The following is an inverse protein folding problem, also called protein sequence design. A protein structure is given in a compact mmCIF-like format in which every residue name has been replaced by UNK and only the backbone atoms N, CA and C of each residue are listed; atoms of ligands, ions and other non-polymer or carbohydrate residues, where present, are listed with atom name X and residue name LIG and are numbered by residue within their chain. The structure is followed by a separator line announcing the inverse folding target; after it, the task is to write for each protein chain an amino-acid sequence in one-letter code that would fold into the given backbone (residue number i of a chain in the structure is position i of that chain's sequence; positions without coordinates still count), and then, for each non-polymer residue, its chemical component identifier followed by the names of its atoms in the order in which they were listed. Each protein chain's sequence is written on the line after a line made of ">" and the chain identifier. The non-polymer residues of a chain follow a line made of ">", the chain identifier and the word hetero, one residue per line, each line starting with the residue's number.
data_IF_251224213431
#
_entry.id   IF_251224213431
#
_cell.length_a   1.000
_cell.length_b   1.000
_cell.length_c   1.000
_cell.angle_alpha   90.00
_cell.angle_beta   90.00
_cell.angle_gamma   90.00
#
_symmetry.space_group_name_H-M   'P 1'
#
loop_
_entity.id
_entity.type
_entity.pdbx_description
1 polymer ?
#
# COMPACT_ATOMS: atom_id res chain seq x y z
N UNK A 1 7.97 -41.10 36.11
CA UNK A 1 8.21 -41.17 34.65
C UNK A 1 8.59 -39.38 34.29
N UNK A 2 8.82 -38.46 33.65
CA UNK A 2 8.60 -37.33 32.78
C UNK A 2 7.65 -38.39 31.44
N UNK A 3 6.84 -37.96 31.43
CA UNK A 3 6.02 -37.59 29.76
C UNK A 3 6.85 -36.71 29.26
N UNK A 4 7.07 -37.66 27.81
CA UNK A 4 7.80 -37.14 26.69
C UNK A 4 6.84 -35.80 26.47
N UNK A 5 7.36 -34.63 26.07
CA UNK A 5 6.26 -33.54 26.17
C UNK A 5 5.75 -33.32 24.74
N UNK A 6 4.40 -33.42 24.51
CA UNK A 6 4.04 -33.16 23.15
C UNK A 6 4.09 -32.40 22.38
N UNK A 7 4.14 -32.66 21.44
CA UNK A 7 4.88 -31.55 19.99
C UNK A 7 4.54 -30.45 19.86
N UNK A 8 3.26 -30.04 20.51
CA UNK A 8 2.74 -28.63 20.58
C UNK A 8 3.26 -28.13 21.73
N UNK A 9 3.77 -28.47 23.59
CA UNK A 9 4.43 -27.78 24.27
C UNK A 9 5.71 -27.64 24.11
N UNK A 10 6.45 -29.05 23.33
CA UNK A 10 7.98 -28.79 23.04
C UNK A 10 8.19 -27.43 22.17
N UNK A 11 6.90 -27.09 21.01
CA UNK A 11 6.81 -25.69 19.99
C UNK A 11 6.83 -24.75 20.57
N UNK A 12 5.31 -24.37 21.52
CA UNK A 12 5.23 -23.09 22.39
C UNK A 12 7.05 -23.14 23.44
N UNK A 13 7.67 -23.78 23.96
CA UNK A 13 8.69 -24.09 24.67
C UNK A 13 9.69 -23.25 24.04
N UNK A 14 9.92 -23.84 22.70
CA UNK A 14 10.69 -23.59 21.85
C UNK A 14 10.46 -21.88 21.21
N UNK A 15 9.39 -21.58 20.90
CA UNK A 15 8.69 -20.42 20.55
C UNK A 15 9.55 -19.63 21.58
N UNK A 16 8.59 -19.52 22.98
CA UNK A 16 9.23 -18.80 24.14
C UNK A 16 10.52 -18.51 24.69
N UNK A 17 11.43 -19.79 24.16
CA UNK A 17 13.13 -19.75 24.41
C UNK A 17 13.94 -18.94 23.62
N UNK A 18 12.96 -18.41 21.89
CA UNK A 18 13.24 -17.43 20.61
C UNK A 18 13.17 -16.13 21.64
N UNK A 19 12.04 -15.51 22.45
CA UNK A 19 12.04 -14.52 22.51
C UNK A 19 12.47 -14.24 24.17
N UNK A 20 13.18 -15.19 24.94
CA UNK A 20 13.88 -14.78 25.84
C UNK A 20 15.02 -14.85 25.50
N UNK A 21 15.57 -15.62 24.04
CA UNK A 21 17.30 -15.29 23.54
C UNK A 21 17.16 -14.16 22.82
N UNK A 22 16.50 -13.42 22.24
CA UNK A 22 15.83 -11.87 21.48
C UNK A 22 16.07 -10.81 22.73
N UNK A 23 15.28 -11.00 23.82
CA UNK A 23 15.23 -10.03 24.98
C UNK A 23 16.54 -10.04 25.29
N UNK A 24 17.18 -11.09 25.67
CA UNK A 24 19.19 -11.40 26.00
C UNK A 24 20.24 -10.95 24.97
N UNK A 25 19.36 -9.91 23.66
CA UNK A 25 20.50 -9.84 22.50
C UNK A 25 21.37 -11.06 22.36
N UNK A 26 20.81 -12.14 21.97
CA UNK A 26 21.37 -13.36 21.10
C UNK A 26 20.43 -13.49 19.94
N UNK A 27 21.01 -12.88 18.87
CA UNK A 27 19.91 -12.95 17.80
C UNK A 27 20.42 -14.91 17.58
N UNK A 28 21.68 -15.29 17.44
CA UNK A 28 21.62 -16.95 16.52
C UNK A 28 21.24 -17.89 17.69
N UNK A 29 20.74 -16.99 18.91
CA UNK A 29 19.67 -18.04 19.62
C UNK A 29 18.11 -18.51 19.40
N UNK A 30 18.04 -17.19 19.29
CA UNK A 30 16.42 -16.57 19.09
C UNK A 30 15.64 -17.37 17.70
N UNK A 31 17.08 -17.41 16.47
CA UNK A 31 17.09 -17.73 15.48
C UNK A 31 16.36 -19.44 15.03
N UNK A 32 17.77 -19.57 15.98
CA UNK A 32 17.48 -21.23 16.37
C UNK A 32 16.32 -21.78 16.42
N UNK A 33 15.65 -20.74 17.83
CA UNK A 33 14.95 -21.68 18.57
C UNK A 33 13.31 -21.37 17.91
N UNK A 34 13.21 -20.32 16.82
CA UNK A 34 11.84 -19.58 16.16
C UNK A 34 12.36 -20.74 14.81
N UNK A 35 13.41 -21.14 14.65
CA UNK A 35 13.80 -22.23 13.42
C UNK A 35 13.26 -23.74 13.59
N UNK A 36 13.41 -24.06 15.32
CA UNK A 36 12.67 -25.49 15.54
C UNK A 36 11.46 -25.21 15.91
N UNK A 37 10.88 -24.15 16.37
CA UNK A 37 9.48 -23.85 16.54
C UNK A 37 8.72 -24.04 15.21
N UNK A 38 9.02 -23.72 14.57
CA UNK A 38 8.01 -23.96 12.83
C UNK A 38 8.42 -24.98 12.20
N UNK A 39 9.42 -26.02 12.66
CA UNK A 39 9.38 -27.17 12.34
C UNK A 39 8.58 -28.69 13.37
N UNK A 40 8.00 -28.14 14.47
CA UNK A 40 6.98 -29.16 15.12
C UNK A 40 5.98 -28.42 15.68
N UNK A 41 5.49 -27.34 15.16
CA UNK A 41 4.43 -26.76 16.29
C UNK A 41 3.03 -26.73 15.29
N UNK A 42 1.73 -25.99 16.14
CA UNK A 42 0.65 -26.04 15.66
C UNK A 42 1.05 -24.54 14.69
N UNK A 43 -0.19 -24.84 13.39
CA UNK A 43 -0.02 -23.28 12.27
C UNK A 43 0.31 -21.97 12.91
N UNK A 44 -0.69 -21.74 14.19
CA UNK A 44 -0.40 -20.65 14.75
C UNK A 44 1.22 -20.13 15.44
N UNK A 45 1.89 -21.02 16.24
CA UNK A 45 2.85 -21.33 16.13
C UNK A 45 4.12 -21.31 15.39
N UNK A 46 4.01 -21.93 14.40
CA UNK A 46 4.56 -21.67 12.91
C UNK A 46 4.67 -19.95 12.69
N UNK A 47 3.35 -19.78 12.00
CA UNK A 47 3.01 -18.18 11.41
C UNK A 47 3.75 -17.31 12.16
N UNK A 48 3.75 -16.99 14.05
CA UNK A 48 4.35 -16.58 15.19
C UNK A 48 5.64 -16.60 14.79
N UNK A 49 6.26 -18.35 14.67
CA UNK A 49 7.85 -18.21 14.75
C UNK A 49 8.60 -17.53 12.71
N UNK A 50 7.65 -17.77 12.19
CA UNK A 50 8.41 -17.09 11.16
C UNK A 50 8.11 -15.85 10.96
N UNK A 51 7.06 -15.36 11.17
CA UNK A 51 6.89 -13.80 11.83
C UNK A 51 7.97 -13.35 12.38
N UNK A 52 8.63 -13.45 13.67
CA UNK A 52 9.51 -13.55 14.47
C UNK A 52 10.70 -13.18 13.41
N UNK A 53 11.02 -14.22 12.82
CA UNK A 53 12.55 -14.51 12.31
C UNK A 53 12.56 -14.05 11.05
N UNK A 54 11.42 -13.56 10.42
CA UNK A 54 11.51 -12.75 9.13
C UNK A 54 11.83 -11.23 9.96
N UNK A 55 11.17 -10.64 11.04
CA UNK A 55 11.70 -9.66 11.77
C UNK A 55 13.10 -9.51 12.19
N UNK A 56 13.51 -10.36 12.91
CA UNK A 56 14.79 -10.83 12.95
C UNK A 56 16.01 -10.48 11.99
N UNK A 57 15.74 -11.27 10.85
CA UNK A 57 16.67 -11.11 9.61
C UNK A 57 16.62 -9.64 9.42
N UNK A 58 15.24 -9.13 8.77
CA UNK A 58 15.28 -7.75 8.15
C UNK A 58 15.73 -6.58 9.06
N UNK A 59 16.02 -7.20 10.49
CA UNK A 59 16.21 -6.02 11.90
C UNK A 59 17.69 -5.80 11.30
N UNK A 60 18.39 -6.95 10.80
CA UNK A 60 20.05 -7.51 10.70
C UNK A 60 20.54 -7.02 9.43
N UNK A 61 20.33 -6.85 8.66
CA UNK A 61 20.08 -6.75 6.76
C UNK A 61 20.83 -7.85 6.47
N UNK A 62 19.86 -9.37 7.11
CA UNK A 62 19.78 -10.37 6.31
C UNK A 62 18.68 -10.98 5.05
N UNK A 63 18.26 -9.83 4.35
CA UNK A 63 17.31 -9.38 3.28
C UNK A 63 17.60 -10.71 2.06
N UNK A 64 18.56 -11.23 1.74
CA UNK A 64 18.35 -12.59 0.93
C UNK A 64 18.13 -13.27 1.67
N UNK A 65 18.60 -13.52 2.77
CA UNK A 65 17.84 -14.75 3.87
C UNK A 65 16.61 -15.03 4.14
N UNK A 66 15.71 -13.67 4.08
CA UNK A 66 14.22 -13.66 4.34
C UNK A 66 13.73 -14.11 3.01
N UNK A 67 14.23 -13.96 2.04
CA UNK A 67 13.36 -14.05 0.12
C UNK A 67 14.04 -15.83 0.18
N UNK A 68 14.88 -16.10 0.62
CA UNK A 68 15.45 -17.82 1.28
C UNK A 68 14.40 -18.30 1.73
N UNK A 69 14.20 -18.02 3.07
CA UNK A 69 12.94 -18.51 3.69
C UNK A 69 11.67 -18.39 3.57
N UNK A 70 11.08 -17.15 2.69
CA UNK A 70 9.74 -17.01 1.96
C UNK A 70 9.82 -18.23 1.00
N UNK A 71 11.07 -17.97 0.03
CA UNK A 71 10.70 -19.32 -0.61
C UNK A 71 10.99 -21.08 -0.26
N UNK A 72 11.05 -21.32 0.71
CA UNK A 72 11.06 -22.74 1.46
C UNK A 72 9.65 -22.66 1.83
N UNK A 73 8.83 -22.03 2.54
CA UNK A 73 7.42 -22.03 3.15
C UNK A 73 5.87 -22.33 2.37
N UNK A 74 5.08 -22.96 2.22
CA UNK A 74 4.25 -22.88 1.63
C UNK A 74 3.15 -21.84 3.10
N UNK A 75 2.36 -21.04 2.20
CA UNK A 75 1.63 -19.60 2.71
C UNK A 75 0.38 -19.86 1.91
N UNK A 76 -0.33 -20.52 2.61
CA UNK A 76 -2.18 -21.37 2.55
C UNK A 76 -3.22 -20.02 3.29
N UNK A 77 -2.87 -19.34 3.38
CA UNK A 77 -4.00 -17.94 4.40
C UNK A 77 -3.53 -16.70 4.01
N UNK A 78 -4.71 -15.81 4.75
CA UNK A 78 -4.56 -14.49 4.04
C UNK A 78 -3.46 -13.71 5.15
N UNK A 79 -3.71 -14.06 6.10
CA UNK A 79 -3.16 -14.01 7.11
C UNK A 79 -1.04 -13.63 6.46
N UNK A 80 -0.73 -14.64 5.79
CA UNK A 80 0.41 -14.65 5.25
C UNK A 80 0.38 -14.14 4.38
N UNK A 81 -0.17 -13.36 3.05
CA UNK A 81 -0.50 -12.35 2.20
C UNK A 81 -0.01 -11.19 2.60
N UNK A 82 -0.76 -10.84 3.84
CA UNK A 82 -0.57 -9.51 4.68
C UNK A 82 1.14 -9.51 5.25
N UNK A 83 1.78 -10.54 5.72
CA UNK A 83 3.11 -10.64 5.88
C UNK A 83 4.47 -10.61 4.89
N UNK A 84 3.29 -11.23 3.77
CA UNK A 84 4.46 -10.92 2.61
C UNK A 84 4.82 -9.59 1.82
N UNK A 85 3.19 -9.19 1.90
CA UNK A 85 3.14 -7.52 1.84
C UNK A 85 3.88 -6.61 2.56
N UNK A 86 4.15 -6.84 3.74
CA UNK A 86 4.65 -5.75 4.54
C UNK A 86 6.38 -5.92 4.35
N UNK A 87 6.63 -6.88 4.31
CA UNK A 87 8.30 -7.59 3.64
C UNK A 87 8.60 -6.89 2.83
N UNK A 88 7.56 -6.85 1.38
CA UNK A 88 7.98 -6.23 0.18
C UNK A 88 8.06 -4.91 0.09
N UNK A 89 6.88 -4.41 0.93
CA UNK A 89 7.42 -2.56 1.06
C UNK A 89 8.63 -2.22 1.97
N UNK A 90 8.72 -3.19 2.86
CA UNK A 90 10.19 -2.62 3.42
C UNK A 90 11.13 -3.30 2.96
N UNK A 91 11.35 -3.92 1.47
CA UNK A 91 12.20 -4.03 0.76
C UNK A 91 11.74 -2.59 -0.48
N UNK A 92 10.50 -1.95 -0.87
CA UNK A 92 10.96 -1.01 -1.39
C UNK A 92 11.31 0.23 -0.81
N UNK A 93 11.15 0.56 0.68
CA UNK A 93 11.47 1.39 1.49
C UNK A 93 13.64 1.74 1.06
N UNK A 94 13.88 0.55 1.20
CA UNK A 94 15.34 0.39 1.09
C UNK A 94 15.87 0.16 -0.10
N UNK A 95 15.01 0.90 -0.93
CA UNK A 95 15.59 0.80 -2.63
C UNK A 95 15.97 -0.90 -3.49
N UNK A 96 15.45 -1.82 -2.65
CA UNK A 96 15.37 -3.38 -3.58
C UNK A 96 14.48 -3.86 -4.23
N UNK A 97 13.64 -3.15 -5.49
CA UNK A 97 12.80 -3.57 -5.72
C UNK A 97 12.71 -5.07 -6.06
N UNK A 98 13.86 -5.45 -6.65
CA UNK A 98 14.11 -6.52 -7.01
C UNK A 98 13.85 -7.82 -5.86
N UNK A 99 13.92 -7.63 -5.13
CA UNK A 99 13.73 -8.68 -3.99
C UNK A 99 12.24 -8.51 -3.34
N UNK A 100 12.03 -7.09 -3.82
CA UNK A 100 10.29 -7.03 -3.19
C UNK A 100 9.50 -8.03 -4.20
N UNK A 101 10.36 -8.04 -5.50
CA UNK A 101 9.74 -8.02 -6.63
C UNK A 101 9.07 -9.88 -6.27
N UNK A 102 10.48 -11.05 -5.87
CA UNK A 102 10.05 -11.74 -5.67
C UNK A 102 9.67 -12.72 -4.26
N UNK A 103 9.40 -11.63 -3.82
CA UNK A 103 8.62 -11.80 -2.66
C UNK A 103 6.87 -11.34 -2.96
N UNK A 104 6.72 -10.89 -3.76
CA UNK A 104 5.12 -10.18 -4.45
C UNK A 104 4.92 -11.72 -5.26
N UNK A 105 5.50 -12.13 -6.34
CA UNK A 105 5.60 -13.53 -6.96
C UNK A 105 4.72 -14.40 -6.02
N UNK A 106 5.15 -14.63 -5.00
CA UNK A 106 4.48 -15.42 -3.67
C UNK A 106 3.12 -15.02 -3.11
N UNK A 107 2.51 -13.50 -3.51
CA UNK A 107 1.50 -13.46 -2.98
C UNK A 107 0.31 -13.84 -4.22
N UNK A 108 -0.83 -14.59 -3.79
CA UNK A 108 -1.93 -14.70 -4.51
C UNK A 108 -3.35 -13.72 -4.51
N UNK A 109 -3.25 -12.79 -5.46
CA UNK A 109 -4.59 -11.84 -5.06
C UNK A 109 -5.79 -12.64 -5.33
N UNK A 110 -5.68 -13.52 -5.28
CA UNK A 110 -7.18 -14.21 -4.76
C UNK A 110 -7.20 -14.51 -3.16
N UNK A 111 -5.64 -14.54 -2.44
CA UNK A 111 -6.00 -14.81 -1.11
C UNK A 111 -5.70 -13.42 -0.23
N UNK A 112 -6.38 -12.16 -0.85
CA UNK A 112 -6.16 -10.65 0.07
C UNK A 112 -7.26 -10.04 -0.25
N UNK A 113 -7.54 -9.60 1.52
CA UNK A 113 -8.62 -8.77 1.31
C UNK A 113 -8.65 -7.31 0.12
N UNK A 114 -9.93 -6.65 -0.73
CA UNK A 114 -9.84 -6.06 -1.03
C UNK A 114 -8.90 -4.86 -0.82
N UNK A 115 -8.29 -4.12 0.28
CA UNK A 115 -7.50 -3.48 0.71
C UNK A 115 -5.94 -3.66 0.69
N UNK A 116 -5.75 -5.26 0.94
CA UNK A 116 -4.29 -5.73 0.53
C UNK A 116 -4.34 -5.89 -0.77
N UNK A 117 -5.22 -6.22 -1.71
CA UNK A 117 -4.65 -6.05 -2.89
C UNK A 117 -4.59 -4.47 -3.66
N UNK A 118 -4.93 -3.81 -3.37
CA UNK A 118 -4.61 -2.78 -3.15
C UNK A 118 -3.09 -2.16 -3.33
N UNK A 119 -2.66 -2.76 -1.71
CA UNK A 119 -1.36 -2.67 -1.60
C UNK A 119 -0.11 -3.95 -2.55
N UNK A 120 -1.11 -4.53 -2.88
CA UNK A 120 -0.45 -5.53 -3.91
C UNK A 120 0.16 -5.06 -5.06
N UNK A 121 -1.38 -4.10 -5.66
CA UNK A 121 -0.91 -3.50 -6.78
C UNK A 121 0.06 -2.73 -6.57
N UNK A 122 0.16 -1.58 -5.51
CA UNK A 122 1.16 -0.35 -5.82
C UNK A 122 2.30 -0.78 -5.34
N UNK A 123 2.72 -2.25 -4.45
CA UNK A 123 3.94 -2.91 -4.15
C UNK A 123 4.34 -3.36 -6.01
N UNK A 124 3.63 -3.81 -6.45
CA UNK A 124 4.14 -4.30 -7.87
C UNK A 124 4.21 -3.24 -9.19
N UNK A 125 3.84 -2.30 -8.91
CA UNK A 125 4.24 -0.88 -9.34
C UNK A 125 4.93 -0.16 -9.01
N UNK A 126 5.86 0.19 -8.01
CA UNK A 126 6.83 0.13 -6.69
C UNK A 126 8.08 -0.80 -7.60
N UNK A 127 8.15 -2.23 -7.98
CA UNK A 127 8.80 -3.07 -8.44
C UNK A 127 8.90 -3.17 -10.25
N UNK A 128 8.09 -2.25 -10.71
CA UNK A 128 8.16 -2.29 -12.07
C UNK A 128 7.37 -3.49 -12.44
N UNK A 129 6.71 -3.73 -11.89
CA UNK A 129 5.33 -5.28 -12.29
C UNK A 129 4.39 -4.92 -12.82
N UNK A 130 4.11 -3.33 -14.13
CA UNK A 130 3.18 -2.81 -14.18
C UNK A 130 2.13 -3.70 -14.34
N UNK A 131 1.82 -4.37 -15.72
CA UNK A 131 1.05 -5.49 -16.01
C UNK A 131 0.74 -6.34 -14.81
N UNK A 132 1.31 -6.56 -14.23
CA UNK A 132 0.74 -7.73 -12.45
C UNK A 132 -0.11 -7.02 -11.90
N UNK A 133 0.48 -5.52 -11.83
CA UNK A 133 -0.73 -4.93 -10.98
C UNK A 133 -2.24 -4.24 -11.83
N UNK A 134 -1.69 -3.55 -12.92
CA UNK A 134 -3.19 -3.79 -14.05
C UNK A 134 -3.85 -4.88 -13.77
N UNK A 135 -3.43 -5.91 -14.06
CA UNK A 135 -4.17 -7.47 -13.74
C UNK A 135 -5.00 -7.81 -12.53
N UNK A 136 -4.41 -7.09 -11.20
CA UNK A 136 -4.96 -7.11 -9.77
C UNK A 136 -5.83 -6.20 -9.95
N UNK A 137 -5.78 -5.09 -10.35
CA UNK A 137 -6.45 -3.90 -10.51
C UNK A 137 -8.06 -4.03 -11.43
N UNK A 138 -7.81 -5.06 -12.64
CA UNK A 138 -8.98 -5.43 -12.92
C UNK A 138 -9.63 -6.42 -12.44
N UNK A 139 -9.20 -7.18 -11.89
CA UNK A 139 -9.52 -8.24 -10.76
C UNK A 139 -9.68 -8.00 -10.34
N UNK A 140 -10.46 -6.67 -9.18
CA UNK A 140 -11.16 -5.84 -8.12
C UNK A 140 -12.41 -5.42 -8.91
N UNK A 141 -12.39 -4.96 -10.20
CA UNK A 141 -13.97 -4.52 -10.74
C UNK A 141 -14.61 -5.57 -10.93
N UNK A 142 -14.16 -6.84 -11.02
CA UNK A 142 -15.48 -7.62 -10.44
C UNK A 142 -15.74 -7.91 -9.15
N UNK A 143 -15.54 -6.74 -8.28
CA UNK A 143 -15.88 -7.22 -6.81
C UNK A 143 -17.71 -6.93 -6.75
N UNK A 144 -18.68 -7.18 -5.47
CA UNK A 144 -19.49 -6.95 -5.41
C UNK A 144 -19.98 -5.86 -4.89
N UNK A 145 -18.58 -5.09 -4.32
CA UNK A 145 -18.65 -3.78 -3.34
C UNK A 145 -18.24 -2.97 -4.46
N UNK A 146 -19.24 -1.63 -4.54
CA UNK A 146 -18.93 -0.54 -5.38
C UNK A 146 -18.02 0.45 -5.15
N UNK A 147 -17.50 0.70 -3.91
CA UNK A 147 -16.58 1.75 -3.23
C UNK A 147 -15.45 0.85 -3.89
N UNK A 148 -15.05 -0.38 -3.51
CA UNK A 148 -14.03 -1.45 -4.33
C UNK A 148 -13.29 -0.84 -5.38
N UNK A 149 -14.83 -1.23 -6.46
CA UNK A 149 -14.63 -0.92 -8.08
C UNK A 149 -14.12 0.52 -7.96
N UNK A 150 -14.55 1.53 -7.66
CA UNK A 150 -14.66 2.69 -7.90
C UNK A 150 -13.39 2.96 -7.29
N UNK A 151 -12.83 2.56 -6.45
CA UNK A 151 -11.35 3.03 -6.05
C UNK A 151 -10.15 2.32 -7.30
N UNK A 152 -10.78 0.98 -7.87
CA UNK A 152 -9.67 0.22 -8.57
C UNK A 152 -9.97 1.06 -10.07
N UNK A 153 -11.11 1.58 -10.30
CA UNK A 153 -11.39 2.19 -11.67
C UNK A 153 -10.32 3.50 -11.57
N UNK A 154 -10.08 4.26 -9.97
CA UNK A 154 -9.38 5.49 -9.84
C UNK A 154 -7.63 5.35 -10.00
N UNK A 155 -7.49 3.45 -9.42
CA UNK A 155 -6.22 3.13 -9.25
C UNK A 155 -5.94 2.87 -10.46
N UNK A 156 -6.48 2.40 -11.27
CA UNK A 156 -6.16 2.19 -12.49
C UNK A 156 -6.09 3.69 -13.66
N UNK A 157 -6.77 4.20 -13.56
CA UNK A 157 -6.67 5.40 -14.35
C UNK A 157 -5.26 6.18 -13.78
N UNK A 158 -4.89 6.29 -12.36
CA UNK A 158 -3.40 6.62 -11.94
C UNK A 158 -2.11 5.75 -12.76
N UNK A 159 -2.24 4.63 -13.02
CA UNK A 159 -1.24 3.81 -13.24
C UNK A 159 -1.52 4.11 -15.23
N UNK A 160 -2.38 4.19 -15.53
CA UNK A 160 -2.73 4.84 -17.37
C UNK A 160 -2.18 6.02 -17.20
N UNK A 161 -1.80 6.99 -16.56
CA UNK A 161 -1.71 8.33 -16.71
C UNK A 161 -0.06 8.25 -16.09
N UNK A 162 0.47 7.39 -15.10
CA UNK A 162 1.78 7.36 -15.10
C UNK A 162 3.01 6.80 -15.69
N UNK A 163 2.17 5.91 -17.34
CA UNK A 163 2.85 5.20 -17.70
C UNK A 163 2.42 6.14 -19.30
N UNK A 164 1.55 7.04 -19.53
CA UNK A 164 1.85 7.78 -20.48
C UNK A 164 0.26 7.55 -21.72
N UNK A 165 0.15 6.38 -20.64
CA UNK A 165 -1.65 6.20 -21.32
C UNK A 165 -2.85 6.42 -21.50
N UNK A 166 -2.56 7.72 -21.96
CA UNK A 166 -3.64 9.06 -21.92
C UNK A 166 -4.71 8.55 -22.01
N UNK A 167 -5.37 8.18 -23.34
CA UNK A 167 -6.80 7.55 -23.62
C UNK A 167 -7.88 6.47 -22.55
N UNK A 168 -6.75 5.23 -22.20
CA UNK A 168 -7.09 4.24 -20.96
C UNK A 168 -7.51 5.09 -19.83
N UNK A 169 -6.38 6.17 -19.16
CA UNK A 169 -6.88 6.93 -17.81
C UNK A 169 -7.51 7.69 -18.20
N UNK A 170 -7.86 8.47 -19.26
CA UNK A 170 -9.75 8.89 -19.30
C UNK A 170 -10.26 8.59 -19.06
N UNK A 171 -10.48 7.45 -20.12
CA UNK A 171 -11.80 6.40 -19.60
C UNK A 171 -12.08 5.50 -18.62
N UNK A 172 -10.76 5.50 -17.74
CA UNK A 172 -11.34 5.17 -15.93
C UNK A 172 -11.56 6.58 -15.64
N UNK A 173 -10.72 7.78 -15.48
CA UNK A 173 -11.08 8.66 -14.22
C UNK A 173 -13.00 9.14 -14.49
N UNK A 174 -13.11 8.64 -15.97
CA UNK A 174 -14.82 9.55 -16.33
C UNK A 174 -15.08 8.79 -15.68
N UNK A 175 -15.23 6.95 -15.51
CA UNK A 175 -15.83 6.32 -14.90
C UNK A 175 -15.80 6.53 -13.17
N UNK A 176 -15.28 7.34 -12.65
CA UNK A 176 -14.94 7.30 -11.38
C UNK A 176 -15.89 8.35 -11.05
N UNK A 177 -15.96 9.93 -12.44
CA UNK A 177 -17.17 10.55 -12.13
C UNK A 177 -18.27 10.49 -12.31
N UNK A 178 -18.45 9.28 -13.26
CA UNK A 178 -19.72 9.01 -13.78
C UNK A 178 -20.70 7.81 -12.22
N UNK A 179 -19.52 7.70 -11.20
CA UNK A 179 -20.16 6.74 -10.35
C UNK A 179 -20.83 7.89 -8.88
N UNK A 180 -20.61 9.09 -9.18
CA UNK A 180 -21.14 9.87 -8.43
C UNK A 180 -21.03 9.94 -6.88
N UNK A 181 -20.14 9.31 -6.90
CA UNK A 181 -19.50 8.78 -5.17
C UNK A 181 -19.39 10.70 -4.48
N UNK A 182 -19.44 10.49 -3.19
CA UNK A 182 -19.40 11.78 -3.15
C UNK A 182 -17.86 12.24 -2.46
N UNK A 183 -17.29 10.98 -2.17
CA UNK A 183 -15.58 11.32 -1.80
C UNK A 183 -14.31 11.01 -3.49
N UNK A 184 -14.94 9.76 -4.38
CA UNK A 184 -14.08 9.74 -5.20
C UNK A 184 -14.49 10.68 -6.55
N UNK A 185 -15.78 11.20 -6.77
CA UNK A 185 -16.03 11.49 -7.96
C UNK A 185 -15.18 13.16 -7.89
N UNK A 186 -15.21 13.60 -6.84
CA UNK A 186 -14.06 14.74 -7.07
C UNK A 186 -12.62 14.50 -7.15
N UNK A 187 -12.45 13.51 -6.26
CA UNK A 187 -10.86 13.09 -6.66
C UNK A 187 -10.61 12.32 -7.91
N UNK A 188 -11.53 11.95 -8.31
CA UNK A 188 -11.67 11.94 -10.15
C UNK A 188 -11.16 12.64 -10.68
N UNK A 189 -12.29 13.57 -10.48
CA UNK A 189 -12.05 15.07 -11.20
C UNK A 189 -10.69 15.55 -11.19
N UNK A 190 -9.93 15.54 -9.80
CA UNK A 190 -8.78 16.37 -10.22
C UNK A 190 -7.85 15.72 -11.08
N UNK A 191 -7.98 14.46 -10.56
CA UNK A 191 -7.05 13.57 -11.40
C UNK A 191 -7.44 13.59 -12.72
N UNK A 192 -8.11 13.81 -13.19
CA UNK A 192 -8.86 13.75 -15.03
C UNK A 192 -8.04 15.44 -15.33
N UNK A 193 -8.64 16.30 -14.54
CA UNK A 193 -7.71 18.18 -14.48
C UNK A 193 -6.53 17.63 -14.51
N UNK A 194 -5.94 17.16 -13.81
CA UNK A 194 -4.14 17.00 -13.64
C UNK A 194 -3.39 16.34 -14.75
N UNK A 195 -4.42 15.14 -15.41
CA UNK A 195 -3.96 14.40 -16.47
C UNK A 195 -4.02 15.47 -18.01
N UNK A 196 -5.27 15.82 -18.25
CA UNK A 196 -5.28 17.17 -19.47
C UNK A 196 -4.57 18.03 -19.20
N UNK A 197 -4.33 18.54 -18.21
CA UNK A 197 -3.05 19.94 -18.11
C UNK A 197 -1.66 19.17 -18.37
N UNK A 198 -1.02 17.93 -17.92
CA UNK A 198 0.16 17.95 -17.92
C UNK A 198 -0.33 17.53 -20.07
N UNK A 199 -0.98 16.99 -20.58
CA UNK A 199 -1.12 16.80 -22.31
C UNK A 199 -1.16 17.89 -23.24
N UNK A 200 -1.32 18.91 -22.38
CA UNK A 200 -1.41 20.40 -22.78
C UNK A 200 -2.86 21.01 -22.76
N UNK A 201 -4.12 20.35 -22.75
CA UNK A 201 -5.19 20.75 -22.69
C UNK A 201 -5.68 21.21 -21.50
N UNK A 202 -5.23 22.88 -21.47
CA UNK A 202 -5.72 23.82 -19.69
C UNK A 202 -7.50 24.14 -20.09
N UNK A 203 -7.59 24.19 -21.27
CA UNK A 203 -9.59 24.17 -20.88
C UNK A 203 -9.94 22.75 -20.81
N UNK A 204 -10.15 21.62 -21.26
CA UNK A 204 -10.44 20.75 -20.43
C UNK A 204 -10.34 20.33 -18.98
N UNK A 205 -8.72 20.63 -18.72
CA UNK A 205 -8.48 20.59 -17.70
C UNK A 205 -9.03 21.42 -16.49
N UNK A 206 -9.73 22.88 -17.16
CA UNK A 206 -10.47 23.89 -16.00
C UNK A 206 -12.03 23.25 -15.61
N UNK A 207 -11.86 22.46 -16.77
CA UNK A 207 -13.84 21.93 -16.69
C UNK A 207 -13.93 20.89 -15.32
N UNK A 208 -12.59 20.02 -15.82
CA UNK A 208 -12.67 19.04 -14.47
C UNK A 208 -12.14 19.45 -13.40
N UNK A 209 -11.25 20.65 -12.86
CA UNK A 209 -10.82 21.39 -11.53
C UNK A 209 -12.29 22.15 -11.16
N UNK A 210 -13.11 22.35 -11.87
CA UNK A 210 -14.12 23.41 -11.32
C UNK A 210 -15.29 22.08 -11.00
N UNK A 211 -15.47 20.75 -11.25
CA UNK A 211 -15.68 20.32 -10.75
C UNK A 211 -15.54 19.44 -9.39
N UNK A 212 -14.13 19.26 -9.46
CA UNK A 212 -13.62 19.09 -7.74
C UNK A 212 -13.70 20.02 -7.53
N UNK A 213 -13.74 20.94 -7.32
CA UNK A 213 -14.03 21.99 -6.78
C UNK A 213 -15.18 22.49 -5.97
N UNK A 214 -16.27 22.24 -6.78
CA UNK A 214 -17.46 22.03 -6.31
C UNK A 214 -17.62 20.20 -5.04
N UNK A 215 -17.24 19.80 -4.96
CA UNK A 215 -17.32 18.31 -4.86
C UNK A 215 -17.11 19.41 -2.88
N UNK A 216 -17.37 17.77 -1.66
CA UNK A 216 -17.78 17.95 -0.51
C UNK A 216 -16.10 17.64 -0.03
N UNK A 217 -14.81 17.11 -0.58
CA UNK A 217 -13.94 16.52 0.18
C UNK A 217 -12.87 17.98 -0.19
N UNK A 218 -12.72 18.78 1.21
CA UNK A 218 -12.42 20.06 1.13
C UNK A 218 -10.77 19.80 0.90
N UNK A 219 -10.17 19.06 1.12
CA UNK A 219 -8.60 19.35 0.75
C UNK A 219 -8.25 18.82 -0.93
N UNK A 220 -9.36 17.90 -1.48
CA UNK A 220 -9.79 17.96 -2.90
C UNK A 220 -9.95 19.93 -3.43
N UNK A 221 -11.37 20.17 -2.77
CA UNK A 221 -11.45 21.47 -3.22
C UNK A 221 -10.49 22.00 -3.42
N UNK A 222 -9.82 22.65 -1.81
CA UNK A 222 -8.43 23.49 -2.06
C UNK A 222 -7.18 23.47 -2.80
N UNK A 223 -7.12 21.90 -3.60
CA UNK A 223 -6.13 21.92 -4.57
C UNK A 223 -6.62 22.62 -5.49
N UNK A 224 -7.92 22.02 -6.08
CA UNK A 224 -8.65 22.40 -7.08
C UNK A 224 -8.10 23.70 -7.86
N UNK A 225 -9.04 24.51 -6.32
CA UNK A 225 -9.09 26.14 -6.42
C UNK A 225 -7.69 26.64 -6.62
N UNK A 226 -6.20 26.07 -5.85
CA UNK A 226 -5.21 26.38 -6.08
C UNK A 226 -4.55 26.27 -7.64
N UNK A 227 -5.05 25.24 -8.74
CA UNK A 227 -4.76 24.93 -9.84
C UNK A 227 -5.60 26.56 -10.79
N UNK A 228 -6.72 26.10 -10.52
CA UNK A 228 -7.56 27.25 -11.25
C UNK A 228 -7.19 29.10 -10.98
N UNK A 229 -6.46 28.95 -9.76
CA UNK A 229 -6.16 30.22 -9.13
C UNK A 229 -4.46 30.33 -10.17
N UNK A 230 -4.19 29.07 -10.51
CA UNK A 230 -2.83 29.29 -11.04
C UNK A 230 -2.89 29.48 -12.20
N UNK A 231 -3.70 28.80 -12.96
CA UNK A 231 -3.70 29.68 -14.89
C UNK A 231 -4.25 30.98 -14.88
N UNK A 232 -5.60 31.39 -13.80
CA UNK A 232 -5.86 33.03 -13.92
C UNK A 232 -4.62 34.09 -13.45
N UNK A 233 -3.73 33.61 -12.52
CA UNK A 233 -2.35 34.91 -13.12
C UNK A 233 -2.25 34.87 -14.01
N UNK A 234 -1.91 36.66 -14.73
CA UNK A 234 -1.16 36.91 -16.26
C UNK A 234 -0.18 36.94 -15.75
N UNK A 235 0.27 36.30 -17.07
CA UNK A 235 1.80 36.17 -17.39
C UNK A 235 1.68 38.16 -17.02
N UNK A 236 2.36 38.69 -15.73
CA UNK A 236 2.47 39.81 -16.20
C UNK A 236 4.14 39.60 -16.85
N UNK A 237 4.00 40.07 -17.79
CA UNK A 237 5.27 40.44 -18.92
C UNK A 237 6.21 40.81 -18.07
N UNK A 238 7.67 41.16 -17.74
CA UNK A 238 8.86 41.74 -17.09
C UNK A 238 8.77 42.87 -17.89
N UNK A 239 8.04 44.00 -17.87
CA UNK A 239 7.70 45.11 -18.86
C UNK A 239 9.21 45.87 -18.98
N UNK A 240 10.41 45.68 -18.90
CA UNK A 240 11.60 46.05 -19.26
C UNK A 240 11.36 47.71 -19.07
N UNK A 241 11.35 48.01 -18.09
CA UNK A 241 11.23 49.55 -17.86
C UNK A 241 12.26 50.79 -18.79
N UNK A 242 11.38 51.33 -19.71
CA UNK A 242 12.80 52.04 -20.51
C UNK A 242 12.88 53.49 -19.37
N UNK A 243 14.02 53.84 -19.33
CA UNK A 243 14.81 55.03 -19.87
C UNK A 243 15.94 55.46 -19.16
N UNK A 244 16.36 55.93 -19.67
CA UNK A 244 17.89 56.26 -20.05
C UNK A 244 18.66 57.34 -18.91
N UNK A 245 19.89 56.96 -18.62
CA UNK A 245 20.80 57.96 -17.61
C UNK A 245 22.15 58.38 -17.49
N UNK A 246 22.77 58.26 -18.16
CA UNK A 246 23.86 58.96 -18.22
C UNK A 246 25.46 58.67 -18.12
N UNK A 247 26.44 58.50 -19.14
CA UNK A 247 27.76 58.72 -18.80
C UNK A 247 28.36 57.88 -18.47
N UNK A 248 29.64 57.34 -18.85
CA UNK A 248 30.40 58.07 -19.85
C UNK A 248 31.56 57.14 -20.86
N UNK A 249 31.78 57.83 -21.80
CA UNK A 249 32.85 57.21 -22.77
C UNK A 249 34.21 56.92 -22.24
N UNK A 250 34.25 55.66 -23.21
CA UNK A 250 35.75 55.53 -23.09
C UNK A 250 36.22 55.19 -24.70
N UNK A 251 36.57 55.39 -25.52
CA UNK A 251 37.00 55.22 -26.75
C UNK A 251 38.36 54.56 -27.13
N UNK A 252 38.00 53.09 -27.11
CA UNK A 252 39.35 52.40 -27.47
C UNK A 252 38.62 51.44 -29.11
N UNK A 253 39.39 52.40 -30.50
CA UNK A 253 38.92 51.40 -31.77
C UNK A 253 40.55 50.28 -31.76
N UNK A 254 40.19 49.75 -32.91
CA UNK A 254 41.02 48.54 -32.90
C UNK A 254 42.01 48.00 -33.83
N UNK A 255 42.68 47.23 -33.97
CA UNK A 255 42.54 46.50 -34.80
C UNK A 255 43.12 44.97 -34.42
N UNK A 256 43.29 43.41 -35.55
CA UNK A 256 43.06 42.15 -35.55
C UNK A 256 44.31 42.09 -35.20
N UNK A 257 44.95 40.45 -35.49
CA UNK A 257 45.94 39.49 -36.09
C UNK A 257 45.47 38.53 -36.22
N UNK A 258 45.47 37.11 -37.40
CA UNK A 258 45.84 36.13 -37.53
C UNK A 258 45.62 34.90 -36.17
N UNK A 259 44.32 34.23 -36.11
CA UNK A 259 44.41 32.77 -37.26
C UNK A 259 45.66 31.86 -37.42
N UNK A 260 45.17 30.69 -36.78
CA UNK A 260 45.48 29.72 -37.41
C UNK A 260 45.11 28.79 -36.94
N UNK A 261 44.47 27.03 -38.13
CA UNK A 261 43.46 26.04 -38.07
C UNK A 261 44.09 24.75 -37.88
N UNK A 262 43.20 24.38 -37.39
CA UNK A 262 43.10 22.74 -37.21
C UNK A 262 41.46 22.31 -37.49
N UNK A 263 41.14 21.37 -38.80
CA UNK A 263 40.19 21.18 -38.93
C UNK A 263 40.13 19.74 -39.22
N UNK A 264 39.53 18.90 -38.24
CA UNK A 264 39.04 17.47 -38.88
C UNK A 264 37.53 16.84 -37.95
N UNK A 265 36.77 17.50 -38.14
CA UNK A 265 35.62 17.24 -39.00
C UNK A 265 35.25 15.38 -38.90
N UNK A 266 34.01 14.70 -38.42
CA UNK A 266 32.62 15.13 -38.42
C UNK A 266 32.09 13.92 -37.73
N UNK A 267 31.37 13.82 -36.98
CA UNK A 267 29.59 14.78 -37.22
C UNK A 267 28.65 14.48 -36.07
N UNK A 268 27.54 15.66 -36.11
CA UNK A 268 26.46 15.52 -35.37
C UNK A 268 25.72 14.10 -34.97
N UNK A 269 25.05 13.90 -34.15
CA UNK A 269 23.76 14.28 -33.96
C UNK A 269 23.17 14.24 -32.10
N UNK A 270 22.33 15.32 -32.38
CA UNK A 270 21.38 16.05 -31.12
C UNK A 270 20.35 15.66 -30.62
N UNK A 271 20.46 15.37 -29.13
CA UNK A 271 18.77 14.59 -28.36
C UNK A 271 18.94 16.00 -27.38
N UNK A 272 17.97 16.43 -27.37
CA UNK A 272 18.10 17.61 -26.19
C UNK A 272 16.94 16.75 -25.54
N UNK A 273 17.39 16.36 -23.81
CA UNK A 273 16.81 16.39 -23.06
C UNK A 273 15.89 17.23 -22.15
N UNK A 274 14.98 17.16 -22.57
CA UNK A 274 13.94 17.56 -22.09
C UNK A 274 13.73 16.97 -20.46
N UNK A 275 13.55 17.66 -19.54
CA UNK A 275 13.63 17.20 -17.98
C UNK A 275 12.03 16.08 -18.17
N UNK A 276 12.54 14.89 -17.22
CA UNK A 276 11.07 13.86 -17.59
C UNK A 276 10.23 14.36 -16.32
N UNK A 277 8.96 14.27 -16.97
CA UNK A 277 8.12 15.01 -15.68
C UNK A 277 8.29 13.73 -14.48
N UNK A 278 7.90 14.54 -13.14
CA UNK A 278 8.38 13.54 -11.97
C UNK A 278 6.88 13.23 -12.27
N UNK A 279 6.29 11.97 -11.63
CA UNK A 279 4.59 11.64 -11.51
C UNK A 279 3.99 12.14 -10.95
N UNK A 280 2.80 12.56 -11.25
CA UNK A 280 1.89 13.15 -10.86
C UNK A 280 1.63 12.35 -9.51
N UNK A 281 1.77 12.52 -8.27
CA UNK A 281 1.31 11.39 -7.28
C UNK A 281 0.37 12.52 -6.21
N UNK A 282 -0.57 12.15 -6.36
CA UNK A 282 -1.66 12.69 -6.04
C UNK A 282 -1.39 12.15 -4.66
N UNK A 283 -0.43 12.98 -3.41
CA UNK A 283 -0.68 12.53 -2.23
C UNK A 283 -1.42 11.93 -1.19
N UNK A 284 -2.48 10.95 -1.19
CA UNK A 284 -2.94 10.49 -0.93
C UNK A 284 -2.85 9.73 1.24
N UNK A 285 -1.67 10.62 1.41
CA UNK A 285 -1.64 10.34 2.87
C UNK A 285 -2.63 10.93 3.96
N UNK A 286 -3.11 10.24 4.68
CA UNK A 286 -3.95 10.20 5.83
C UNK A 286 -5.30 10.62 5.51
N UNK A 287 -5.92 10.21 4.42
CA UNK A 287 -7.73 9.97 4.68
C UNK A 287 -7.88 9.04 4.04
N UNK A 288 -7.98 7.88 4.90
CA UNK A 288 -9.07 6.73 5.01
C UNK A 288 -10.68 6.85 5.42
N UNK A 289 -11.48 6.57 4.80
CA UNK A 289 -12.63 6.94 5.41
C UNK A 289 -13.02 6.13 6.85
N UNK A 290 -13.00 6.49 8.19
CA UNK A 290 -13.38 6.21 8.64
C UNK A 290 -14.69 5.20 8.83
N UNK A 291 -14.20 3.35 9.04
CA UNK A 291 -15.65 2.86 9.02
C UNK A 291 -16.39 2.98 10.07
N UNK A 292 -17.80 3.38 9.58
CA UNK A 292 -18.92 3.37 10.49
C UNK A 292 -19.00 2.44 11.68
N UNK A 293 -18.58 3.02 12.67
CA UNK A 293 -19.02 1.99 14.30
C UNK A 293 -20.56 1.99 13.92
N UNK A 294 -21.27 0.71 13.44
CA UNK A 294 -22.82 0.09 13.72
C UNK A 294 -22.64 -0.30 15.06
N UNK A 295 -23.29 1.17 16.09
CA UNK A 295 -23.59 0.81 17.06
C UNK A 295 -25.08 -0.02 17.06
N UNK A 296 -24.78 -1.07 17.66
CA UNK A 296 -26.02 -2.12 18.07
C UNK A 296 -26.45 -1.74 19.30
N UNK A 297 -26.83 -0.74 19.58
CA UNK A 297 -27.32 -0.07 20.94
C UNK A 297 -28.36 -1.70 21.45
N UNK A 298 -28.21 -2.28 22.03
CA UNK A 298 -28.96 -3.47 22.75
C UNK A 298 -29.68 -2.76 24.08
N UNK A 299 -29.99 -2.09 24.07
CA UNK A 299 -31.42 -1.51 25.49
C UNK A 299 -32.41 -3.05 25.65
N UNK A 300 -31.73 -3.49 27.20
CA UNK A 300 -32.17 -4.20 28.18
C UNK A 300 -31.45 -3.78 29.54
N UNK A 301 -32.38 -3.21 30.28
CA UNK A 301 -31.26 -3.02 31.52
C UNK A 301 -32.05 -2.50 32.43
N UNK A 302 -33.31 -2.79 32.70
CA UNK A 302 -34.05 -2.44 33.76
C UNK A 302 -34.86 -3.12 34.74
N UNK A 303 -34.37 -3.09 35.68
CA UNK A 303 -35.39 -3.79 37.12
C UNK A 303 -34.44 -4.80 38.10
N UNK A 304 -33.30 -4.11 39.02
CA UNK A 304 -33.28 -4.72 40.01
C UNK A 304 -34.10 -4.94 41.08
N UNK A 305 -34.69 -5.32 41.80
CA UNK A 305 -35.62 -5.64 43.15
C UNK A 305 -35.22 -6.85 43.90
N UNK A 306 -34.87 -6.43 45.27
CA UNK A 306 -34.68 -7.41 46.16
C UNK A 306 -35.44 -7.50 47.30
N UNK A 307 -35.66 -8.81 47.56
CA UNK A 307 -36.15 -9.31 48.76
C UNK A 307 -35.72 -11.06 48.93
N UNK A 308 -35.14 -11.12 50.11
CA UNK A 308 -35.42 -12.52 50.63
C UNK A 308 -36.78 -13.77 50.90
N UNK A 309 -36.38 -14.91 50.77
CA UNK A 309 -36.68 -15.55 51.83
C UNK A 309 -36.22 -17.07 51.80
N UNK A 310 -35.78 -17.53 52.67
CA UNK A 310 -35.46 -18.81 52.66
C UNK A 310 -36.97 -19.61 53.68
N UNK A 311 -37.29 -21.23 53.48
CA UNK A 311 -36.19 -21.79 53.86
C UNK A 311 -36.51 -23.32 53.44
N UNK A 312 -35.84 -24.01 53.82
CA UNK A 312 -36.04 -25.56 54.28
C UNK A 312 -36.63 -26.66 52.70
N UNK A 313 -35.70 -27.83 52.45
CA UNK A 313 -36.39 -29.17 53.19
C UNK A 313 -34.36 -30.00 52.82
N UNK A 314 -34.42 -30.63 53.62
CA UNK A 314 -33.51 -31.98 52.78
C UNK A 314 -33.54 -33.08 52.38
N UNK A 315 -33.18 -34.20 52.14
CA UNK A 315 -32.71 -34.95 50.63
C UNK A 315 -33.33 -35.59 50.20
N UNK A 316 -32.77 -36.45 48.86
CA UNK A 316 -33.33 -37.36 48.54
C UNK A 316 -31.59 -38.30 47.52
N UNK A 317 -31.61 -39.24 47.84
CA UNK A 317 -29.86 -39.91 47.25
C UNK A 317 -30.78 -40.62 45.99
N UNK A 318 -29.83 -40.92 45.26
CA UNK A 318 -29.77 -41.75 44.36
C UNK A 318 -28.53 -41.74 43.43
N UNK A 319 -27.83 -43.47 43.28
CA UNK A 319 -26.52 -43.67 43.06
C UNK A 319 -26.58 -44.57 41.31
N UNK A 320 -25.71 -44.00 40.33
CA UNK A 320 -25.25 -44.18 39.15
C UNK A 320 -25.90 -45.47 38.45
N UNK A 321 -26.39 -45.76 37.11
CA UNK A 321 -26.10 -46.51 36.73
C UNK A 321 -24.91 -46.87 35.78
N UNK A 322 -24.00 -48.27 35.88
CA UNK A 322 -23.26 -49.07 35.07
C UNK A 322 -23.49 -49.16 33.94
N UNK A 323 -22.82 -49.93 32.79
CA UNK A 323 -22.79 -50.06 31.43
C UNK A 323 -23.22 -51.47 31.38
N UNK A 324 -24.78 -51.54 30.85
CA UNK A 324 -24.97 -52.70 29.44
C UNK A 324 -23.63 -53.04 28.79
N UNK A 325 -23.50 -54.40 28.61
CA UNK A 325 -22.02 -54.83 27.81
C UNK A 325 -22.52 -55.79 26.49
N UNK A 326 -21.26 -55.50 25.72
CA UNK A 326 -21.38 -57.11 24.54
C UNK A 326 -22.81 -57.31 24.32
N UNK A 327 -23.25 -57.52 22.89
CA UNK A 327 -23.41 -58.87 22.17
C UNK A 327 -22.26 -59.00 20.83
N UNK A 328 -21.56 -60.21 21.08
CA UNK A 328 -20.54 -60.86 19.93
C UNK A 328 -21.56 -61.53 18.77
N UNK A 329 -21.02 -61.42 18.09
CA UNK A 329 -21.09 -62.62 16.43
C UNK A 329 -20.49 -64.04 17.38
N UNK A 330 -21.00 -65.06 17.02
CA UNK A 330 -20.42 -66.63 16.76
C UNK A 330 -19.58 -66.90 18.48
#
# INVERSE_FOLDING_TARGET
>A
MATEPEGVELSESLYALGDIAERMARPDRAERAWRAAMASGSADIQQAALQRRIQLLLCHGHDYAVVDLISTVAFESNAAGRVLLDVAETFLQRDMPGLAAAVLDRVEGTHCEPNDRFRLADAKIGCGQVNDAIDELEALLADHDEHVQVRALFSLGQVYAGHDMVDPAISMFQRVVEADDDYWSPVGALAWGDLMASTGDFEAATEHWVVAADGAVSPITDQALTRLASQSEPVIAQDRPPWSGGTSAMTVHPQPEHADTQRVLHNARGGVHAPKGEPVVVVLETLEPAAEHVSTDTDRGDTLDTASDEPSAEPATKTPKRPSAFSRYT
#
